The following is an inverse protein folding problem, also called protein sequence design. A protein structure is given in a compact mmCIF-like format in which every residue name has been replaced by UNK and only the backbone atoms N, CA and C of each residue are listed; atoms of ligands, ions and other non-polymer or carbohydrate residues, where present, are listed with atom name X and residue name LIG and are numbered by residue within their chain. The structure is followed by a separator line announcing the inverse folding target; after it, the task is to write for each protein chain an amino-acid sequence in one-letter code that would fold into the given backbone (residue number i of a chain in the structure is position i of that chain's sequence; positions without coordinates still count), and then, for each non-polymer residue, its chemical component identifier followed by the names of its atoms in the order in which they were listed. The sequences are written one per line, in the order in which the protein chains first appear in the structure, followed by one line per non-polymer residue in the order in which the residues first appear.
data_IF_436036085167
#
_entry.id   IF_436036085167
#
_cell.length_a   1.000
_cell.length_b   1.000
_cell.length_c   1.000
_cell.angle_alpha   90.00
_cell.angle_beta   90.00
_cell.angle_gamma   90.00
#
_symmetry.space_group_name_H-M   'P 1'
#
loop_
_entity.id
_entity.type
_entity.pdbx_description
1 polymer ?
#
# COMPACT_ATOMS: atom_id res chain seq x y z
N UNK A 1 -32.57 -16.40 -72.71
CA UNK A 1 -31.15 -16.97 -72.47
C UNK A 1 -30.42 -15.99 -72.03
N UNK A 2 -30.70 -15.86 -70.42
CA UNK A 2 -30.16 -14.39 -69.21
C UNK A 2 -28.99 -15.16 -68.57
N UNK A 3 -27.66 -14.58 -69.03
CA UNK A 3 -26.39 -14.92 -68.48
C UNK A 3 -26.14 -13.86 -67.25
N UNK A 4 -26.57 -14.45 -66.02
CA UNK A 4 -26.13 -13.44 -65.04
C UNK A 4 -25.03 -12.92 -64.53
N UNK A 5 -24.21 -12.05 -64.56
CA UNK A 5 -22.28 -11.85 -64.31
C UNK A 5 -22.56 -11.46 -63.19
N UNK A 6 -21.72 -12.65 -62.23
CA UNK A 6 -21.87 -12.59 -60.54
C UNK A 6 -20.03 -11.56 -60.78
N UNK A 7 -19.94 -10.11 -60.48
CA UNK A 7 -18.83 -9.90 -60.04
C UNK A 7 -18.32 -10.08 -58.74
N UNK A 8 -17.84 -10.62 -58.55
CA UNK A 8 -17.20 -10.93 -56.75
C UNK A 8 -16.19 -9.53 -56.67
N UNK A 9 -16.38 -8.81 -55.85
CA UNK A 9 -15.05 -7.89 -54.77
C UNK A 9 -14.42 -8.67 -54.40
N UNK A 10 -13.09 -8.66 -54.81
CA UNK A 10 -12.47 -9.58 -53.40
C UNK A 10 -11.94 -7.84 -52.53
N UNK A 11 -12.52 -8.22 -51.13
CA UNK A 11 -12.09 -6.72 -50.31
C UNK A 11 -10.56 -7.98 -49.82
N UNK A 12 -9.53 -7.41 -50.08
CA UNK A 12 -8.61 -7.01 -49.67
C UNK A 12 -8.48 -6.62 -48.25
N UNK A 13 -8.38 -6.93 -47.13
CA UNK A 13 -8.04 -6.69 -45.73
C UNK A 13 -6.35 -6.26 -45.79
N UNK A 14 -5.86 -5.35 -45.53
CA UNK A 14 -5.02 -4.91 -45.39
C UNK A 14 -4.80 -4.73 -43.91
N UNK A 15 -4.08 -6.07 -43.44
CA UNK A 15 -3.90 -6.01 -41.93
C UNK A 15 -2.68 -4.87 -41.79
N UNK A 16 -2.69 -3.45 -41.47
CA UNK A 16 -1.61 -2.81 -40.77
C UNK A 16 -1.00 -3.78 -39.51
N UNK A 17 0.00 -4.19 -39.53
CA UNK A 17 0.51 -4.64 -38.27
C UNK A 17 1.17 -3.17 -37.48
N UNK A 18 0.51 -2.75 -36.67
CA UNK A 18 0.68 -1.67 -35.89
C UNK A 18 2.14 -1.89 -34.96
N UNK A 19 3.83 -1.55 -35.05
CA UNK A 19 4.30 -2.47 -34.26
C UNK A 19 4.28 -1.89 -32.76
N UNK A 20 4.12 -2.78 -32.13
CA UNK A 20 3.47 -3.27 -30.36
C UNK A 20 4.69 -2.64 -29.83
N UNK A 21 4.97 -1.11 -30.06
CA UNK A 21 6.20 -0.78 -29.06
C UNK A 21 6.27 -1.40 -27.35
N UNK A 22 6.48 -2.51 -26.92
CA UNK A 22 6.84 -2.78 -26.15
C UNK A 22 7.76 -1.41 -25.37
N UNK A 23 6.71 -1.00 -24.48
CA UNK A 23 7.56 -0.01 -23.10
C UNK A 23 8.13 -0.73 -22.41
N UNK A 24 9.58 -0.65 -22.96
CA UNK A 24 10.82 -1.18 -22.23
C UNK A 24 10.48 -0.48 -20.79
N UNK A 25 9.38 -0.36 -19.73
CA UNK A 25 10.10 0.19 -18.49
C UNK A 25 11.35 -0.03 -18.21
N UNK A 26 11.87 1.26 -18.29
CA UNK A 26 13.14 1.39 -17.94
C UNK A 26 13.35 1.43 -16.61
N UNK A 27 13.75 0.14 -16.05
CA UNK A 27 14.58 -0.24 -14.86
C UNK A 27 15.39 1.41 -14.36
N UNK A 28 14.47 1.89 -13.50
CA UNK A 28 14.96 2.89 -12.83
C UNK A 28 16.51 2.24 -12.05
N UNK A 29 17.32 3.15 -12.74
CA UNK A 29 18.29 2.43 -12.12
C UNK A 29 18.72 2.97 -10.60
N UNK A 30 19.14 2.38 -9.65
CA UNK A 30 19.01 2.41 -8.39
C UNK A 30 20.10 3.54 -8.08
N UNK A 31 20.14 4.65 -7.75
CA UNK A 31 20.94 5.72 -7.13
C UNK A 31 21.02 5.45 -5.94
N UNK A 32 22.01 4.85 -5.11
CA UNK A 32 22.29 5.09 -3.93
C UNK A 32 22.21 6.43 -3.11
N UNK A 33 21.54 6.38 -2.28
CA UNK A 33 21.40 7.95 -1.42
C UNK A 33 22.35 8.55 -0.84
N UNK A 34 23.10 9.47 -0.63
CA UNK A 34 24.22 9.68 0.31
C UNK A 34 23.19 10.79 1.30
N UNK A 35 24.55 10.93 2.60
CA UNK A 35 23.92 11.32 3.71
C UNK A 35 23.42 13.29 2.88
N UNK A 36 23.83 14.06 2.30
CA UNK A 36 23.84 15.20 1.46
C UNK A 36 22.55 15.01 1.10
N UNK A 37 21.99 13.96 0.47
CA UNK A 37 20.41 14.03 -0.54
C UNK A 37 19.47 13.92 0.54
N UNK A 38 19.74 13.36 1.68
CA UNK A 38 18.73 12.94 2.58
C UNK A 38 17.61 14.92 2.84
N UNK A 39 16.32 14.14 2.86
CA UNK A 39 15.52 15.31 3.55
C UNK A 39 15.64 15.20 5.25
N UNK A 40 16.28 16.39 6.00
CA UNK A 40 16.22 16.63 6.99
C UNK A 40 15.26 17.14 7.81
N UNK A 41 14.99 16.52 8.82
CA UNK A 41 13.82 16.99 9.88
C UNK A 41 14.53 17.19 11.20
N UNK A 42 14.04 18.64 11.28
CA UNK A 42 14.43 19.35 12.41
C UNK A 42 13.62 18.64 13.65
N UNK A 43 13.89 17.68 15.02
CA UNK A 43 13.16 17.23 16.11
C UNK A 43 13.87 17.79 17.69
N UNK A 44 13.25 18.12 18.68
CA UNK A 44 13.26 18.67 19.52
C UNK A 44 12.52 17.68 20.67
N UNK A 45 13.06 17.47 21.76
CA UNK A 45 12.90 16.47 23.35
C UNK A 45 11.38 16.92 23.70
N UNK A 46 10.90 18.29 23.70
CA UNK A 46 9.43 18.99 23.79
C UNK A 46 8.37 18.10 23.04
N UNK A 47 8.73 18.25 21.87
CA UNK A 47 7.49 17.54 21.07
C UNK A 47 7.74 16.24 19.97
N UNK A 48 6.67 15.49 19.55
CA UNK A 48 7.08 14.45 19.29
C UNK A 48 6.73 14.95 17.61
N UNK A 49 7.79 14.60 16.95
CA UNK A 49 7.62 14.24 15.29
C UNK A 49 6.55 13.18 14.62
N UNK A 50 5.47 13.50 14.53
CA UNK A 50 4.36 12.33 13.77
C UNK A 50 5.02 12.04 11.85
N UNK A 51 5.20 11.00 12.10
CA UNK A 51 5.62 10.86 10.55
C UNK A 51 4.73 9.65 9.59
N UNK A 52 3.56 10.16 8.53
CA UNK A 52 2.46 9.28 8.46
C UNK A 52 2.88 9.07 6.63
N UNK A 53 2.73 7.93 6.41
CA UNK A 53 2.93 7.06 4.90
C UNK A 53 1.79 7.04 4.64
N UNK A 54 1.62 6.56 2.93
CA UNK A 54 0.31 6.17 2.30
C UNK A 54 -0.01 5.12 2.08
N UNK A 55 1.17 4.28 3.09
CA UNK A 55 0.78 2.95 2.96
C UNK A 55 0.90 2.33 3.82
N UNK A 56 0.91 1.03 4.37
CA UNK A 56 1.49 0.44 5.77
C UNK A 56 2.92 0.28 5.44
N UNK A 57 3.39 0.64 6.70
CA UNK A 57 5.05 0.99 7.35
C UNK A 57 5.33 -1.20 7.42
N UNK A 58 6.18 -1.78 7.12
CA UNK A 58 6.55 -2.75 7.63
C UNK A 58 7.45 -3.08 8.56
N UNK A 59 8.28 -1.80 8.65
CA UNK A 59 10.01 -2.16 9.25
C UNK A 59 10.17 -0.04 9.33
N UNK A 60 10.55 0.13 10.47
CA UNK A 60 11.20 1.44 10.81
C UNK A 60 12.82 0.88 11.37
N UNK A 61 13.86 1.70 11.17
CA UNK A 61 14.89 1.39 11.61
C UNK A 61 14.86 3.03 12.00
N UNK A 62 15.98 2.96 12.90
CA UNK A 62 16.62 4.16 13.78
C UNK A 62 18.03 3.86 13.95
N UNK A 63 19.10 4.55 13.70
CA UNK A 63 20.22 4.56 13.30
C UNK A 63 20.85 4.59 14.48
N UNK A 64 20.19 5.34 15.79
CA UNK A 64 21.02 5.29 16.83
C UNK A 64 20.03 5.24 18.35
N UNK A 65 20.08 5.35 19.27
CA UNK A 65 19.55 4.68 20.50
C UNK A 65 18.89 6.64 20.73
N UNK A 66 19.50 7.52 20.36
CA UNK A 66 18.83 8.88 20.86
C UNK A 66 17.83 9.29 21.06
N UNK A 67 17.05 8.43 19.68
CA UNK A 67 15.66 8.98 19.08
C UNK A 67 14.67 7.99 19.93
N UNK A 68 13.65 8.18 20.71
CA UNK A 68 12.45 7.00 21.27
C UNK A 68 11.60 7.07 19.81
N UNK A 69 10.99 6.07 19.45
CA UNK A 69 10.06 5.42 18.33
C UNK A 69 9.27 4.51 18.69
N UNK A 70 8.17 4.73 17.89
CA UNK A 70 7.38 3.72 18.37
C UNK A 70 6.10 3.93 16.74
N UNK A 71 5.28 2.78 16.63
CA UNK A 71 4.21 2.59 15.44
C UNK A 71 2.93 2.72 15.74
N UNK A 72 1.97 3.25 16.21
CA UNK A 72 0.68 3.57 17.18
C UNK A 72 -0.23 2.87 16.09
N UNK A 73 -0.01 2.97 14.84
CA UNK A 73 -1.10 2.54 13.81
C UNK A 73 -0.20 2.10 12.78
N UNK A 74 -0.77 1.43 11.77
CA UNK A 74 0.02 0.48 10.15
C UNK A 74 0.70 1.42 9.52
N UNK A 75 0.46 2.54 9.40
CA UNK A 75 1.21 4.09 8.55
C UNK A 75 1.60 4.78 8.80
N UNK A 76 1.60 5.23 10.63
CA UNK A 76 2.16 5.61 11.09
C UNK A 76 3.51 6.19 12.37
N UNK A 77 4.48 6.53 12.14
CA UNK A 77 5.56 6.03 13.61
C UNK A 77 5.29 7.83 14.02
N UNK A 78 5.88 7.72 15.11
CA UNK A 78 6.60 8.75 16.24
C UNK A 78 7.46 8.44 16.81
N UNK A 79 8.39 9.51 16.21
CA UNK A 79 9.94 9.77 16.52
C UNK A 79 9.90 11.07 17.98
N UNK A 80 10.51 11.02 18.64
CA UNK A 80 10.79 12.11 19.78
C UNK A 80 12.63 11.90 20.21
N UNK A 81 13.23 12.67 20.09
CA UNK A 81 14.26 12.69 21.36
C UNK A 81 14.63 12.46 22.40
N UNK A 82 15.58 11.37 22.99
CA UNK A 82 15.39 11.03 24.59
C UNK A 82 15.80 12.19 25.48
N UNK A 83 15.61 12.87 26.21
CA UNK A 83 16.48 13.25 27.40
C UNK A 83 17.95 13.56 27.19
N UNK A 84 18.58 14.44 26.98
CA UNK A 84 20.08 14.59 27.12
C UNK A 84 20.47 15.94 26.45
N UNK A 85 22.07 16.08 26.71
CA UNK A 85 22.75 17.24 26.32
C UNK A 85 22.66 17.02 24.86
N UNK A 86 22.17 17.46 23.48
CA UNK A 86 22.23 17.66 22.52
C UNK A 86 22.80 18.99 22.26
N UNK A 87 23.46 19.55 21.25
CA UNK A 87 23.71 20.61 19.96
C UNK A 87 22.63 20.61 19.26
N UNK A 88 22.58 22.13 19.26
CA UNK A 88 21.84 22.60 18.03
C UNK A 88 22.13 22.37 16.06
N UNK A 89 21.84 21.59 15.77
CA UNK A 89 21.70 21.30 14.30
C UNK A 89 22.80 19.91 14.63
N UNK A 90 22.83 19.31 15.20
CA UNK A 90 23.45 18.22 16.08
C UNK A 90 22.55 16.92 15.11
N UNK A 91 23.00 15.67 14.22
CA UNK A 91 22.15 14.62 13.48
C UNK A 91 22.20 13.58 15.16
N UNK A 92 21.05 13.42 15.25
CA UNK A 92 20.47 12.73 16.37
C UNK A 92 20.49 11.11 15.83
N UNK A 93 20.01 11.26 14.60
CA UNK A 93 19.85 9.89 14.09
C UNK A 93 19.35 9.96 12.23
N UNK A 94 19.76 8.93 11.64
CA UNK A 94 18.98 8.32 10.37
C UNK A 94 17.63 7.65 10.27
N UNK A 95 16.56 8.15 10.08
CA UNK A 95 15.21 6.89 10.19
C UNK A 95 15.02 6.65 8.61
N UNK A 96 14.98 5.23 8.43
CA UNK A 96 14.72 4.39 7.06
C UNK A 96 13.12 3.79 7.75
N UNK A 97 12.36 4.32 6.97
CA UNK A 97 10.89 4.03 6.51
C UNK A 97 10.47 3.31 5.68
N UNK A 98 10.12 1.77 5.94
CA UNK A 98 10.00 0.87 4.67
C UNK A 98 8.36 0.60 4.65
N UNK A 99 7.91 0.31 3.60
CA UNK A 99 6.49 0.55 3.17
C UNK A 99 6.41 -0.62 2.55
N UNK A 100 5.09 -1.17 1.97
CA UNK A 100 4.70 -2.29 1.07
C UNK A 100 5.63 -2.30 -0.24
N UNK A 101 5.72 -1.07 -0.87
CA UNK A 101 6.20 -0.40 -2.05
C UNK A 101 7.72 0.75 -2.03
N UNK A 102 7.45 1.29 -1.10
CA UNK A 102 9.06 2.40 -1.39
C UNK A 102 9.67 2.12 0.25
N UNK A 103 10.33 2.97 -0.07
CA UNK A 103 11.07 3.21 0.86
C UNK A 103 11.63 4.55 0.81
N UNK A 104 12.16 5.49 2.11
CA UNK A 104 12.23 6.73 2.26
C UNK A 104 13.37 6.82 3.56
N UNK A 105 13.86 7.72 3.78
CA UNK A 105 15.11 8.12 4.51
C UNK A 105 15.01 9.55 4.65
N UNK A 106 14.99 9.95 6.45
CA UNK A 106 15.23 11.37 7.11
C UNK A 106 16.46 11.02 7.98
N UNK A 107 17.15 12.69 7.77
CA UNK A 107 18.18 12.74 8.77
C UNK A 107 17.26 13.42 9.99
N UNK A 108 17.43 13.07 11.17
CA UNK A 108 16.88 13.99 12.53
C UNK A 108 18.02 15.02 13.12
N UNK A 109 17.67 16.14 12.70
CA UNK A 109 18.78 17.07 13.28
C UNK A 109 17.74 17.21 15.01
N UNK A 110 19.24 17.78 15.81
CA UNK A 110 18.00 18.21 17.23
C UNK A 110 18.19 19.67 16.76
N UNK A 111 17.31 20.40 17.57
CA UNK A 111 16.98 22.02 17.16
C UNK A 111 16.39 22.84 18.72
N UNK A 112 17.49 23.61 19.12
CA UNK A 112 16.86 23.69 20.68
C UNK A 112 15.62 25.03 21.09
N UNK A 113 15.16 25.14 19.14
CA UNK A 113 14.28 26.28 19.01
C UNK A 113 12.83 25.53 18.75
N UNK A 114 12.32 25.33 20.09
CA UNK A 114 10.42 24.50 19.78
C UNK A 114 10.08 24.94 18.23
N UNK A 115 9.77 26.11 18.05
CA UNK A 115 9.39 26.66 16.78
C UNK A 115 10.03 26.04 15.40
N UNK A 116 10.75 25.30 15.12
CA UNK A 116 11.03 25.04 14.63
C UNK A 116 11.24 23.53 14.01
N UNK A 117 10.68 22.53 15.33
CA UNK A 117 10.95 21.25 15.40
C UNK A 117 9.49 21.21 14.80
N UNK A 118 9.63 19.61 13.83
CA UNK A 118 8.47 19.74 12.78
C UNK A 118 7.70 18.42 13.63
N UNK A 119 6.44 18.42 13.86
CA UNK A 119 5.56 18.09 14.54
C UNK A 119 4.67 16.99 13.81
N UNK A 120 4.71 17.07 12.27
CA UNK A 120 4.03 16.81 11.55
C UNK A 120 4.45 16.49 9.98
N UNK A 121 4.51 15.30 9.21
CA UNK A 121 5.12 15.07 7.91
C UNK A 121 4.70 14.02 7.33
N UNK A 122 3.88 14.30 6.36
CA UNK A 122 3.26 13.34 5.76
C UNK A 122 4.81 13.34 4.26
N UNK A 123 4.73 11.78 4.36
CA UNK A 123 5.89 11.17 2.61
C UNK A 123 5.54 11.45 1.57
N UNK A 124 5.77 12.55 0.83
CA UNK A 124 5.93 13.23 -0.03
C UNK A 124 5.95 11.92 -1.52
N UNK A 125 5.36 12.19 -2.44
CA UNK A 125 5.63 11.19 -3.55
C UNK A 125 7.25 11.24 -4.14
N UNK A 126 7.79 12.09 -3.91
CA UNK A 126 8.94 12.46 -4.59
C UNK A 126 10.07 11.67 -3.49
N UNK A 127 9.95 11.80 -1.92
CA UNK A 127 10.57 11.31 -1.38
C UNK A 127 10.55 9.40 -1.47
N UNK A 128 10.35 9.06 -1.90
CA UNK A 128 9.50 7.54 -2.46
C UNK A 128 10.07 6.91 -3.38
N UNK A 129 11.81 6.36 -2.70
CA UNK A 129 12.38 5.38 -3.35
C UNK A 129 11.34 3.67 -3.51
N UNK A 130 11.15 3.46 -5.19
CA UNK A 130 10.43 2.04 -5.32
C UNK A 130 11.58 1.32 -4.41
N UNK A 131 11.01 0.25 -3.68
CA UNK A 131 11.30 -0.77 -3.41
C UNK A 131 10.38 -2.33 -3.60
N UNK A 132 10.68 -2.94 -3.76
CA UNK A 132 10.05 -4.77 -4.02
C UNK A 132 10.63 -4.99 -2.60
N UNK A 133 9.41 -4.69 -1.79
CA UNK A 133 9.59 -5.74 -0.39
C UNK A 133 9.37 -7.52 -0.95
N UNK A 134 10.30 -8.28 -0.87
CA UNK A 134 10.24 -9.92 -0.85
C UNK A 134 9.45 -10.19 0.27
N UNK A 135 9.31 -9.29 1.03
CA UNK A 135 8.38 -10.27 2.04
C UNK A 135 6.73 -9.96 1.83
N UNK A 136 6.20 -8.95 0.71
CA UNK A 136 5.01 -8.76 0.24
C UNK A 136 4.84 -9.72 -1.10
N UNK A 137 3.79 -10.37 -0.93
CA UNK A 137 3.71 -11.33 -2.05
C UNK A 137 2.64 -10.44 -2.52
N UNK A 138 1.37 -10.07 -1.84
CA UNK A 138 0.21 -9.00 -2.53
C UNK A 138 0.17 -7.77 -1.53
N UNK A 139 0.13 -6.60 -2.15
CA UNK A 139 0.01 -5.80 -1.52
C UNK A 139 -1.24 -5.24 -0.97
N UNK A 140 -1.75 -4.06 0.44
CA UNK A 140 -3.06 -3.96 0.79
C UNK A 140 -3.59 -3.65 -0.33
N UNK A 141 -3.11 -2.75 -1.44
CA UNK A 141 -4.28 -2.21 -2.31
C UNK A 141 -4.46 -3.03 -3.50
N UNK A 142 -3.64 -4.04 -3.67
CA UNK A 142 -4.21 -5.46 -4.75
C UNK A 142 -4.94 -6.42 -3.96
N UNK A 143 -4.78 -6.18 -2.50
CA UNK A 143 -6.16 -6.78 -1.40
C UNK A 143 -7.80 -6.72 -2.08
N UNK A 144 -7.57 -5.16 -1.13
CA UNK A 144 -8.21 -4.19 -1.48
C UNK A 144 -9.14 -4.38 -2.99
N UNK A 145 -8.47 -4.43 -4.20
CA UNK A 145 -8.96 -4.71 -5.49
C UNK A 145 -9.20 -5.60 -5.76
N UNK A 146 -8.57 -7.21 -5.64
CA UNK A 146 -9.19 -8.15 -5.46
C UNK A 146 -10.64 -8.07 -4.67
N UNK A 147 -10.76 -7.73 -3.60
CA UNK A 147 -11.96 -7.93 -2.93
C UNK A 147 -13.04 -7.50 -3.34
N UNK A 148 -12.72 -5.87 -4.32
CA UNK A 148 -14.17 -5.44 -4.77
C UNK A 148 -14.30 -6.20 -5.98
N UNK A 149 -13.54 -6.65 -6.62
CA UNK A 149 -13.80 -7.15 -7.69
C UNK A 149 -14.56 -8.60 -7.67
N UNK A 150 -14.44 -9.57 -6.42
CA UNK A 150 -15.03 -11.03 -6.04
C UNK A 150 -15.99 -10.41 -5.36
N UNK A 151 -16.43 -9.32 -4.57
CA UNK A 151 -17.96 -8.66 -4.58
C UNK A 151 -18.94 -8.44 -5.35
N UNK A 152 -18.84 -7.90 -6.08
CA UNK A 152 -19.15 -7.41 -7.61
C UNK A 152 -19.36 -8.39 -8.61
N UNK A 153 -18.96 -9.56 -7.96
CA UNK A 153 -18.73 -10.64 -8.98
C UNK A 153 -19.95 -11.64 -8.96
N UNK A 154 -20.81 -12.52 -9.81
CA UNK A 154 -21.58 -13.63 -9.43
C UNK A 154 -21.20 -14.70 -8.53
N UNK A 155 -22.13 -15.52 -7.97
CA UNK A 155 -21.82 -15.98 -7.14
C UNK A 155 -21.44 -17.72 -7.87
N UNK A 156 -20.65 -18.32 -7.96
CA UNK A 156 -19.95 -19.53 -8.42
C UNK A 156 -20.49 -20.78 -7.16
N UNK A 157 -20.17 -20.60 -6.31
CA UNK A 157 -20.36 -21.47 -5.27
C UNK A 157 -22.17 -21.77 -4.85
N UNK A 158 -22.48 -22.46 -5.32
CA UNK A 158 -24.02 -23.14 -5.03
C UNK A 158 -24.31 -24.13 -3.76
N UNK A 159 -25.15 -23.93 -2.98
CA UNK A 159 -25.41 -24.81 -1.73
C UNK A 159 -24.40 -24.67 -0.49
N UNK A 160 -23.46 -24.06 -0.50
CA UNK A 160 -22.67 -23.80 0.81
C UNK A 160 -23.35 -23.05 1.75
N UNK A 161 -23.82 -23.17 2.61
CA UNK A 161 -24.95 -22.68 3.60
C UNK A 161 -24.73 -23.39 4.96
N UNK A 162 -24.95 -22.23 5.98
CA UNK A 162 -25.32 -22.77 7.42
C UNK A 162 -26.48 -22.09 8.22
N UNK A 163 -26.99 -22.54 8.71
CA UNK A 163 -28.23 -21.76 9.38
C UNK A 163 -27.86 -21.99 11.14
N UNK A 164 -28.01 -21.11 11.62
CA UNK A 164 -28.14 -20.93 13.06
C UNK A 164 -28.54 -19.28 13.53
N UNK A 165 -29.54 -19.71 14.45
CA UNK A 165 -30.09 -18.87 15.46
C UNK A 165 -30.71 -17.26 14.61
N UNK A 166 -31.49 -17.84 13.90
CA UNK A 166 -32.26 -17.23 12.48
C UNK A 166 -31.16 -16.62 11.66
N UNK A 167 -30.11 -16.70 11.85
CA UNK A 167 -29.09 -16.24 10.70
C UNK A 167 -28.45 -17.13 9.88
N UNK A 168 -28.55 -16.72 8.39
CA UNK A 168 -27.86 -17.79 7.15
C UNK A 168 -26.39 -16.96 6.61
N UNK A 169 -25.76 -18.41 6.85
CA UNK A 169 -24.63 -17.49 6.23
C UNK A 169 -24.75 -18.65 5.13
N UNK A 170 -23.98 -18.06 3.51
CA UNK A 170 -23.57 -18.66 2.33
C UNK A 170 -22.14 -18.33 1.77
N UNK A 171 -21.39 -18.62 1.38
CA UNK A 171 -19.82 -18.71 0.64
C UNK A 171 -20.65 -18.65 -1.18
N UNK A 172 -20.14 -17.34 -1.16
CA UNK A 172 -20.96 -17.06 -2.41
C UNK A 172 -19.10 -17.26 -3.60
N UNK A 173 -18.51 -17.39 -3.37
CA UNK A 173 -16.96 -17.69 -4.24
C UNK A 173 -15.77 -17.74 -3.22
N UNK A 174 -14.80 -18.46 -3.74
CA UNK A 174 -13.54 -18.76 -2.98
C UNK A 174 -12.78 -19.10 -4.33
N UNK A 175 -11.66 -17.47 -4.60
CA UNK A 175 -10.43 -17.56 -5.31
C UNK A 175 -9.24 -17.94 -4.62
N UNK A 176 -8.43 -18.14 -5.59
CA UNK A 176 -6.96 -18.14 -4.83
C UNK A 176 -5.79 -16.92 -5.71
N UNK A 177 -4.76 -16.31 -5.59
CA UNK A 177 -3.99 -15.77 -5.54
C UNK A 177 -2.98 -15.83 -4.75
N UNK A 178 -1.75 -16.14 -5.60
CA UNK A 178 -0.44 -16.25 -4.48
C UNK A 178 -1.07 -17.10 -3.73
N UNK A 179 -0.22 -16.86 -2.70
CA UNK A 179 -0.12 -17.69 -1.15
C UNK A 179 -1.63 -17.60 -0.16
N UNK A 180 -2.93 -16.34 -1.35
CA UNK A 180 -3.81 -15.75 -0.03
C UNK A 180 -5.09 -16.30 -1.24
N UNK A 181 -6.41 -16.65 0.17
CA UNK A 181 -7.63 -16.94 -0.49
C UNK A 181 -8.60 -15.55 -0.18
N UNK A 182 -9.18 -15.68 -1.21
CA UNK A 182 -10.31 -14.80 -0.65
C UNK A 182 -12.05 -15.67 -0.93
N UNK A 183 -12.28 -15.34 0.03
CA UNK A 183 -13.62 -15.92 0.51
C UNK A 183 -14.81 -15.12 0.55
N UNK A 184 -15.64 -14.97 -0.22
CA UNK A 184 -17.21 -14.47 -0.21
C UNK A 184 -17.48 -14.92 0.23
N UNK A 185 -18.75 -14.28 1.46
CA UNK A 185 -19.49 -15.00 2.52
C UNK A 185 -20.78 -13.32 2.08
N UNK A 186 -22.11 -13.73 2.58
CA UNK A 186 -22.80 -13.36 2.78
C UNK A 186 -23.90 -13.98 3.62
N UNK A 187 -24.17 -12.56 4.66
CA UNK A 187 -25.15 -13.22 6.07
C UNK A 187 -26.47 -12.44 5.98
N UNK A 188 -27.46 -13.58 6.14
CA UNK A 188 -28.75 -12.82 6.22
C UNK A 188 -29.49 -13.03 7.56
N UNK A 189 -29.20 -11.74 7.89
CA UNK A 189 -30.28 -12.01 9.31
C UNK A 189 -31.71 -11.95 8.91
N UNK A 190 -32.59 -12.83 9.53
CA UNK A 190 -33.85 -12.86 9.46
C UNK A 190 -34.25 -12.92 11.03
N UNK A 191 -33.72 -11.99 12.03
CA UNK A 191 -34.46 -11.63 13.26
C UNK A 191 -34.67 -10.68 13.17
N UNK A 192 -35.89 -9.85 14.01
CA UNK A 192 -35.91 -8.15 14.14
C UNK A 192 -35.21 -7.58 14.52
N UNK A 193 -33.80 -7.86 15.01
CA UNK A 193 -33.15 -7.27 15.71
C UNK A 193 -31.72 -7.27 14.82
N UNK A 194 -31.32 -5.84 15.10
CA UNK A 194 -30.00 -5.46 14.09
C UNK A 194 -28.87 -6.26 14.79
N UNK A 195 -28.00 -6.82 13.97
CA UNK A 195 -26.79 -7.26 14.03
C UNK A 195 -25.43 -6.89 13.52
N UNK A 196 -24.39 -6.47 14.28
CA UNK A 196 -23.19 -5.98 13.45
C UNK A 196 -21.86 -7.19 14.23
N UNK A 197 -21.55 -7.15 12.94
CA UNK A 197 -20.49 -8.24 12.69
C UNK A 197 -19.01 -7.86 13.37
N UNK A 198 -18.96 -8.05 14.79
CA UNK A 198 -17.77 -7.15 15.43
C UNK A 198 -16.48 -7.95 15.18
N UNK A 199 -16.32 -9.24 15.02
CA UNK A 199 -15.26 -10.16 14.45
C UNK A 199 -15.64 -11.47 13.82
N UNK A 200 -14.41 -11.89 12.89
CA UNK A 200 -14.72 -13.26 12.25
C UNK A 200 -13.72 -14.50 13.12
N UNK A 201 -14.02 -14.93 13.12
CA UNK A 201 -12.78 -16.09 14.01
C UNK A 201 -12.92 -17.52 12.75
#
# INVERSE_FOLDING_TARGET
MNIKKTIGALIMCAISATPMMAQQASAESYQPCTYQEMEQLTVNEQVTTVITASEPIRFVDISTDKIAGDQPINNTVRLKPKEGMHEDGEVLAIVTIVTERYRTQYALLYTTRLQEAVTDKEIQQIEKNAYNNPAVTLSSTDMARYARQIWSSEAHVNNVKTKAHKMVMRLNNIYSSGDYFFLDFSVENKTDIPFDIDHFQ
#
